data_IF_430825258155
#
_entry.id   IF_430825258155
#
_cell.length_a   1.000
_cell.length_b   1.000
_cell.length_c   1.000
_cell.angle_alpha   90.00
_cell.angle_beta   90.00
_cell.angle_gamma   90.00
#
_symmetry.space_group_name_H-M   'P 1'
#
loop_
_entity.id
_entity.type
_entity.pdbx_description
1 polymer ?
#
# COMPACT_ATOMS: atom_id res chain seq x y z
N UNK A 1 -9.90 5.11 -0.01
CA UNK A 1 -10.79 5.38 0.95
C UNK A 1 -10.54 5.74 2.22
N UNK A 2 -10.71 7.02 2.63
CA UNK A 2 -10.61 7.24 4.37
C UNK A 2 -10.36 8.00 4.91
N UNK A 3 -10.74 8.51 6.31
CA UNK A 3 -10.97 9.98 6.74
C UNK A 3 -9.51 10.83 5.84
N UNK A 4 -9.62 11.18 5.15
CA UNK A 4 -8.33 12.42 4.42
C UNK A 4 -8.24 13.83 4.89
N UNK A 5 -9.22 14.26 5.09
CA UNK A 5 -9.15 15.77 5.22
C UNK A 5 -9.43 16.06 7.01
N UNK A 6 -10.05 14.84 8.01
CA UNK A 6 -9.45 15.11 9.14
C UNK A 6 -11.03 15.51 9.68
N UNK A 7 -12.20 15.14 8.59
CA UNK A 7 -13.68 16.10 9.19
C UNK A 7 -14.38 14.65 9.30
N UNK A 8 -13.67 13.46 9.62
CA UNK A 8 -14.33 12.30 10.22
C UNK A 8 -15.52 11.72 9.09
N UNK A 9 -15.55 12.61 8.01
CA UNK A 9 -16.35 11.24 6.85
C UNK A 9 -15.04 10.60 6.25
N UNK A 10 -15.88 9.70 5.09
CA UNK A 10 -15.37 8.88 4.41
C UNK A 10 -14.91 9.94 3.15
N UNK A 11 -13.77 9.89 2.35
CA UNK A 11 -13.55 10.39 1.36
C UNK A 11 -12.36 9.36 0.21
N UNK A 12 -11.87 9.64 -0.45
CA UNK A 12 -11.28 8.77 -1.87
C UNK A 12 -10.23 9.77 -2.49
N UNK A 13 -8.92 8.77 -2.16
CA UNK A 13 -7.87 8.93 -3.03
C UNK A 13 -7.91 8.15 -4.41
N UNK A 14 -8.26 8.70 -5.54
CA UNK A 14 -8.46 8.05 -6.90
C UNK A 14 -7.16 8.20 -7.26
N UNK A 15 -6.76 7.54 -8.91
CA UNK A 15 -5.84 7.31 -10.10
C UNK A 15 -7.35 7.43 -10.96
N UNK A 16 -6.66 8.56 -11.93
CA UNK A 16 -6.81 8.76 -13.10
C UNK A 16 -5.61 8.58 -14.52
N UNK A 17 -6.12 7.16 -15.04
CA UNK A 17 -4.90 6.55 -15.92
C UNK A 17 -4.53 7.81 -17.24
N UNK A 18 -3.14 7.97 -16.87
CA UNK A 18 -2.20 8.53 -17.99
C UNK A 18 -2.34 10.41 -17.69
N UNK A 19 -3.29 10.22 -16.53
CA UNK A 19 -3.56 11.90 -15.65
C UNK A 19 -2.91 12.32 -14.68
N UNK A 20 -3.03 11.39 -13.82
CA UNK A 20 -2.50 11.79 -12.48
C UNK A 20 -3.28 10.97 -11.52
N UNK A 21 -2.87 11.75 -9.67
CA UNK A 21 -4.27 11.20 -8.51
C UNK A 21 -5.04 12.30 -8.44
N UNK A 22 -6.02 12.10 -8.16
CA UNK A 22 -7.16 12.99 -7.62
C UNK A 22 -7.78 12.91 -6.12
N UNK A 23 -8.04 13.63 -4.92
CA UNK A 23 -8.51 13.32 -3.65
C UNK A 23 -10.09 14.04 -4.01
N UNK A 24 -10.73 12.86 -3.69
CA UNK A 24 -12.68 13.31 -3.76
C UNK A 24 -13.46 13.57 -2.22
N UNK A 25 -13.43 14.68 -1.84
CA UNK A 25 -13.73 14.76 -0.57
C UNK A 25 -15.17 14.88 -0.02
N UNK A 26 -15.62 14.22 1.19
CA UNK A 26 -16.79 14.16 1.19
C UNK A 26 -17.27 14.87 2.50
N UNK A 27 -18.49 16.22 2.72
CA UNK A 27 -18.66 16.75 3.21
C UNK A 27 -19.89 16.10 4.30
N UNK A 28 -19.83 15.05 4.54
CA UNK A 28 -20.64 14.44 5.24
C UNK A 28 -22.05 14.29 4.82
N UNK A 29 -22.58 14.38 3.28
CA UNK A 29 -23.51 14.14 2.47
C UNK A 29 -23.68 12.98 1.68
N UNK A 30 -22.61 12.26 1.43
CA UNK A 30 -22.13 10.88 0.44
C UNK A 30 -21.75 11.47 -0.88
N UNK A 31 -21.67 12.95 -1.30
CA UNK A 31 -21.31 13.15 -2.54
C UNK A 31 -19.69 13.47 -2.17
N UNK A 32 -18.95 12.88 -3.33
CA UNK A 32 -17.47 12.55 -3.68
C UNK A 32 -17.10 13.87 -4.51
N UNK A 33 -16.35 14.78 -4.11
CA UNK A 33 -15.95 16.21 -5.12
C UNK A 33 -14.91 16.27 -4.83
N UNK A 34 -14.03 16.89 -5.58
CA UNK A 34 -12.50 16.67 -6.46
C UNK A 34 -12.31 17.92 -5.47
N UNK A 35 -11.10 17.68 -4.49
CA UNK A 35 -10.30 18.77 -4.17
C UNK A 35 -8.69 19.43 -4.09
N UNK A 36 -8.02 17.91 -4.75
CA UNK A 36 -6.84 17.98 -5.16
C UNK A 36 -6.46 17.17 -6.02
N UNK A 37 -5.53 17.67 -6.66
CA UNK A 37 -4.94 16.77 -8.28
C UNK A 37 -2.87 16.69 -8.34
N UNK A 38 -2.76 15.75 -8.37
CA UNK A 38 -1.41 15.52 -8.77
C UNK A 38 -1.43 15.13 -10.45
N UNK A 39 -0.54 16.16 -11.41
CA UNK A 39 -0.52 15.71 -12.92
C UNK A 39 0.49 14.74 -13.13
N UNK A 40 0.42 12.99 -13.28
CA UNK A 40 0.85 12.31 -13.66
C UNK A 40 0.76 11.48 -14.41
N UNK A 41 1.49 11.69 -16.12
CA UNK A 41 1.03 10.61 -17.40
C UNK A 41 1.70 9.42 -16.75
N UNK A 42 2.22 8.60 -15.67
CA UNK A 42 2.69 7.71 -15.69
C UNK A 42 1.76 6.15 -14.32
N UNK A 43 0.95 7.30 -14.56
CA UNK A 43 -0.47 6.90 -13.69
C UNK A 43 -1.05 6.34 -14.12
N UNK A 44 -0.68 4.30 -13.98
CA UNK A 44 -1.63 3.62 -14.76
C UNK A 44 -1.99 2.55 -13.47
N UNK A 45 -2.31 1.19 -14.58
CA UNK A 45 -2.57 0.04 -13.43
C UNK A 45 -1.78 -0.04 -12.29
N UNK A 46 -2.37 -0.36 -10.87
CA UNK A 46 -1.58 -0.57 -9.73
C UNK A 46 -2.83 -0.24 -8.29
N UNK A 47 -2.12 -0.26 -7.02
CA UNK A 47 -2.65 -0.06 -6.12
C UNK A 47 -2.67 1.23 -5.26
N UNK A 48 -3.40 1.90 -4.38
CA UNK A 48 -3.34 2.66 -3.48
C UNK A 48 -3.43 1.96 -2.09
N UNK A 49 -2.89 2.28 -1.52
CA UNK A 49 -2.91 2.35 0.65
C UNK A 49 -2.96 3.12 0.73
N UNK A 50 -3.99 3.61 1.96
CA UNK A 50 -4.06 4.32 2.94
C UNK A 50 -3.76 4.50 4.06
N UNK A 51 -2.86 5.24 4.98
CA UNK A 51 -1.99 4.78 6.01
C UNK A 51 -1.29 5.71 6.83
N UNK A 52 -1.03 5.95 7.95
CA UNK A 52 -0.35 6.78 8.97
C UNK A 52 0.92 6.84 8.48
N UNK A 53 1.76 6.81 8.06
CA UNK A 53 3.18 6.44 7.75
C UNK A 53 4.09 6.98 8.31
N UNK A 54 3.76 8.19 8.64
CA UNK A 54 4.81 9.34 9.74
C UNK A 54 4.22 9.55 10.95
N UNK A 55 3.31 8.80 11.64
CA UNK A 55 2.84 8.93 13.07
C UNK A 55 1.58 10.27 13.01
N UNK A 56 1.84 11.33 12.10
CA UNK A 56 1.08 12.50 12.11
C UNK A 56 0.07 12.56 12.87
N UNK A 57 -1.34 11.86 12.63
CA UNK A 57 -2.50 12.04 12.72
C UNK A 57 -3.32 11.34 11.28
N UNK A 58 -2.53 11.70 10.18
CA UNK A 58 -3.11 12.10 9.21
C UNK A 58 -2.43 10.63 8.19
N UNK A 59 -4.01 10.76 7.49
CA UNK A 59 -3.34 8.87 6.33
C UNK A 59 -2.88 9.83 5.10
N UNK A 60 -1.48 8.88 4.88
CA UNK A 60 -0.85 8.96 3.95
C UNK A 60 -1.46 8.12 2.84
N UNK A 61 -0.33 8.69 1.35
CA UNK A 61 -0.71 7.71 0.41
C UNK A 61 0.47 6.36 -0.28
N UNK A 62 0.69 5.63 0.03
CA UNK A 62 1.67 5.01 -0.99
C UNK A 62 0.54 4.38 -2.34
N UNK A 63 1.29 4.78 -3.12
CA UNK A 63 0.93 4.76 -4.85
C UNK A 63 1.63 3.79 -5.61
N UNK A 64 1.10 2.74 -5.94
CA UNK A 64 1.70 2.10 -7.21
C UNK A 64 1.26 2.30 -8.58
N UNK A 65 2.57 2.32 -9.20
CA UNK A 65 1.61 1.94 -11.22
C UNK A 65 2.65 1.29 -11.39
N UNK A 66 2.54 0.51 -12.80
CA UNK A 66 2.96 -0.13 -13.58
C UNK A 66 2.33 -1.30 -14.18
N UNK A 67 2.28 -1.29 -15.67
CA UNK A 67 1.37 -3.07 -15.99
C UNK A 67 2.36 -3.08 -17.71
N UNK A 68 2.00 -4.33 -17.95
CA UNK A 68 2.72 -4.99 -19.22
C UNK A 68 2.89 -4.10 -20.14
N UNK A 69 2.01 -3.29 -20.25
CA UNK A 69 1.73 -2.33 -21.53
C UNK A 69 2.56 -0.83 -21.52
N UNK A 70 2.44 -0.38 -20.06
CA UNK A 70 3.06 0.77 -19.82
C UNK A 70 3.88 1.36 -18.76
N UNK A 71 4.83 -0.22 -18.69
CA UNK A 71 6.27 -0.15 -17.94
C UNK A 71 5.69 -0.69 -16.63
N UNK A 72 7.11 -0.67 -15.90
CA UNK A 72 7.33 -0.93 -14.44
C UNK A 72 7.73 0.56 -13.69
N UNK A 73 7.03 1.08 -12.39
CA UNK A 73 7.26 2.40 -12.26
C UNK A 73 7.38 2.04 -10.79
N UNK A 74 8.31 2.91 -9.68
CA UNK A 74 8.88 2.81 -8.47
C UNK A 74 7.13 3.06 -7.59
N UNK A 75 6.78 2.56 -6.69
CA UNK A 75 5.79 2.65 -5.29
C UNK A 75 6.34 4.12 -4.84
N UNK A 76 5.47 4.81 -4.68
CA UNK A 76 5.58 6.50 -4.21
C UNK A 76 4.52 6.95 -2.87
N UNK A 77 5.55 6.70 -2.40
CA UNK A 77 5.03 7.50 -0.72
C UNK A 77 4.52 9.19 -1.04
N UNK A 78 3.61 9.84 -0.63
CA UNK A 78 3.38 10.90 -0.38
C UNK A 78 2.13 11.03 0.83
N UNK A 79 2.62 12.38 1.31
CA UNK A 79 2.51 13.21 2.88
C UNK A 79 1.08 13.61 2.26
N UNK A 80 0.26 13.04 3.59
CA UNK A 80 -0.63 14.18 3.29
C UNK A 80 -0.76 15.11 4.55
N UNK A 81 -1.32 16.78 4.24
CA UNK A 81 -0.86 17.78 5.50
C UNK A 81 -2.34 17.94 5.78
N UNK A 82 -3.05 16.78 6.63
CA UNK A 82 -4.38 16.32 6.92
C UNK A 82 -5.64 17.56 6.47
N UNK A 83 -5.29 17.82 5.02
CA UNK A 83 -6.60 18.74 4.41
C UNK A 83 -6.63 18.05 2.90
N UNK A 84 -6.29 16.62 2.83
CA UNK A 84 -6.24 16.07 1.38
C UNK A 84 -5.11 16.71 0.74
N UNK A 85 -4.49 17.46 0.84
CA UNK A 85 -3.06 17.90 -0.24
C UNK A 85 -2.05 16.67 0.48
N UNK A 86 -2.13 16.10 -1.35
CA UNK A 86 -0.44 15.56 -1.03
C UNK A 86 0.77 15.77 -1.28
N UNK A 87 1.87 15.81 -0.97
CA UNK A 87 3.16 15.94 -1.66
C UNK A 87 4.21 14.58 -1.42
N UNK A 88 4.83 14.54 -2.66
CA UNK A 88 5.66 13.34 -2.93
C UNK A 88 7.13 13.72 -1.31
N UNK A 89 7.09 12.55 -0.52
CA UNK A 89 8.15 12.31 -0.02
C UNK A 89 9.46 12.17 -0.08
N UNK A 90 9.62 11.23 -1.75
CA UNK A 90 11.01 11.36 -2.06
C UNK A 90 11.52 10.14 -1.73
N UNK A 91 10.87 8.72 -0.89
CA UNK A 91 10.70 7.73 -0.39
C UNK A 91 9.71 6.58 -1.43
N UNK A 92 10.49 5.65 -2.15
CA UNK A 92 9.89 5.21 -2.89
C UNK A 92 10.36 3.42 -3.03
N UNK A 93 9.61 2.72 -2.94
CA UNK A 93 10.09 1.23 -3.42
C UNK A 93 10.22 0.84 -4.91
N UNK A 94 10.97 0.05 -4.98
CA UNK A 94 11.58 -0.53 -6.02
C UNK A 94 10.42 -0.77 -7.45
N UNK A 95 10.70 -0.62 -8.17
CA UNK A 95 9.60 -0.28 -9.38
C UNK A 95 9.16 -2.07 -9.49
N UNK A 96 7.56 -2.17 -9.82
CA UNK A 96 6.59 -3.15 -9.61
C UNK A 96 6.08 -2.98 -10.72
N UNK A 97 5.49 -4.23 -11.45
CA UNK A 97 4.53 -4.86 -12.46
C UNK A 97 2.94 -5.10 -12.10
N UNK A 98 1.93 -3.96 -12.30
CA UNK A 98 0.86 -4.82 -11.98
C UNK A 98 0.56 -4.86 -9.91
N UNK A 99 1.16 -3.75 -9.35
CA UNK A 99 1.15 -4.64 -8.05
C UNK A 99 -0.17 -3.96 -7.30
N UNK A 100 -0.15 -4.87 -6.23
CA UNK A 100 -1.40 -4.61 -5.14
C UNK A 100 -0.94 -4.65 -3.92
N UNK A 101 -0.92 -3.89 -3.02
CA UNK A 101 -0.44 -3.16 -1.47
C UNK A 101 -1.50 -3.80 -0.42
N UNK A 102 -0.50 -3.95 0.51
CA UNK A 102 -1.18 -4.15 1.90
C UNK A 102 -0.27 -3.22 2.79
N UNK A 103 -0.59 -2.97 4.23
CA UNK A 103 0.16 -1.94 4.82
C UNK A 103 -0.25 -2.87 6.33
N UNK A 104 0.62 -3.06 6.99
CA UNK A 104 0.50 -3.08 8.52
C UNK A 104 1.87 -3.40 9.04
N UNK A 105 1.85 -3.69 10.90
CA UNK A 105 2.90 -3.87 11.29
C UNK A 105 3.39 -5.38 11.33
N UNK A 106 4.49 -5.77 10.57
CA UNK A 106 4.60 -7.08 10.76
C UNK A 106 6.36 -7.69 11.25
N UNK A 107 6.78 -6.67 11.90
CA UNK A 107 7.84 -6.86 12.76
C UNK A 107 7.60 -6.29 14.14
N UNK A 108 6.92 -5.99 14.42
CA UNK A 108 6.21 -5.47 15.77
C UNK A 108 6.84 -4.72 16.48
N UNK A 109 7.60 -2.94 15.66
CA UNK A 109 7.68 -1.80 15.96
C UNK A 109 7.68 -0.95 16.02
N UNK A 110 5.96 -1.15 15.58
CA UNK A 110 5.06 0.37 15.71
C UNK A 110 4.92 0.94 14.77
N UNK A 111 5.62 0.76 13.42
CA UNK A 111 6.07 1.33 12.04
C UNK A 111 5.24 0.48 11.26
N UNK A 112 4.34 0.96 10.16
CA UNK A 112 3.68 0.48 9.12
C UNK A 112 4.37 -0.03 7.69
N UNK A 113 4.74 -1.40 7.81
CA UNK A 113 5.24 -2.28 6.78
C UNK A 113 4.35 -2.26 5.43
N UNK A 114 5.65 -2.80 4.52
CA UNK A 114 4.35 -2.95 3.18
C UNK A 114 4.61 -4.30 2.12
N UNK A 115 3.46 -5.15 2.03
CA UNK A 115 3.44 -6.01 1.63
C UNK A 115 3.19 -5.68 -0.36
N UNK A 116 3.96 -5.83 -1.13
CA UNK A 116 3.73 -5.76 -2.19
C UNK A 116 3.65 -7.06 -3.35
N UNK A 117 2.71 -7.33 -3.67
CA UNK A 117 2.07 -8.07 -4.77
C UNK A 117 2.10 -7.93 -5.58
N UNK A 118 2.89 -8.63 -6.88
CA UNK A 118 3.38 -8.23 -8.55
C UNK A 118 2.76 -9.48 -9.20
N UNK A 119 2.67 -9.24 -10.64
CA UNK A 119 2.33 -9.88 -11.84
C UNK A 119 3.93 -10.56 -12.22
N UNK A 120 4.07 -11.55 -12.58
CA UNK A 120 5.20 -11.98 -13.11
C UNK A 120 6.60 -11.11 -12.75
N UNK A 121 6.51 -11.25 -11.35
CA UNK A 121 7.65 -11.31 -10.09
C UNK A 121 7.54 -11.96 -8.59
N UNK A 122 8.13 -12.29 -7.95
CA UNK A 122 8.27 -12.64 -6.62
C UNK A 122 7.42 -11.48 -5.80
N UNK A 123 6.38 -11.75 -4.97
CA UNK A 123 5.97 -10.89 -3.92
C UNK A 123 7.24 -10.56 -3.07
N UNK A 124 7.07 -8.88 -2.49
CA UNK A 124 8.14 -8.61 -1.57
C UNK A 124 7.58 -8.19 -0.05
N UNK A 125 8.17 -7.85 0.64
CA UNK A 125 8.05 -7.40 2.37
C UNK A 125 8.98 -6.30 2.10
N UNK A 126 8.45 -4.79 2.58
CA UNK A 126 9.20 -3.96 2.64
C UNK A 126 8.60 -3.56 4.18
N UNK A 127 10.06 -3.62 4.88
CA UNK A 127 10.37 -2.76 6.46
C UNK A 127 9.87 -1.18 6.33
N UNK A 128 9.47 -0.42 7.53
CA UNK A 128 9.20 1.07 7.32
C UNK A 128 10.27 1.29 8.73
N UNK A 129 11.80 1.51 8.73
CA UNK A 129 12.34 2.28 10.04
C UNK A 129 12.93 3.13 9.95
N UNK A 130 13.19 4.20 10.70
CA UNK A 130 13.54 5.44 10.32
C UNK A 130 13.25 6.15 9.42
N UNK A 131 12.12 6.25 9.01
CA UNK A 131 11.86 7.12 7.54
C UNK A 131 12.50 6.86 6.14
N UNK A 132 12.68 5.01 5.88
CA UNK A 132 13.22 4.66 4.93
C UNK A 132 12.39 3.26 4.81
N UNK A 133 12.46 2.64 3.53
CA UNK A 133 11.47 1.52 3.09
C UNK A 133 13.37 0.54 2.78
N UNK A 134 12.81 -0.52 3.75
CA UNK A 134 14.48 -1.09 4.21
C UNK A 134 13.64 -2.88 3.38
N UNK A 135 14.36 -3.42 2.62
CA UNK A 135 14.22 -5.22 1.61
C UNK A 135 14.50 -5.98 2.63
N UNK A 136 13.27 -6.35 2.95
CA UNK A 136 12.99 -8.20 4.52
C UNK A 136 13.85 -8.92 3.94
N UNK A 137 14.17 -9.13 2.54
CA UNK A 137 14.93 -10.06 1.53
C UNK A 137 13.98 -11.10 1.25
N UNK A 138 12.45 -11.40 1.73
CA UNK A 138 11.61 -12.57 1.82
C UNK A 138 10.50 -12.07 0.21
N UNK A 139 10.97 -12.83 -0.49
CA UNK A 139 10.53 -13.34 -2.01
C UNK A 139 9.38 -14.51 -1.35
N UNK A 140 8.28 -13.98 -1.98
CA UNK A 140 6.92 -15.01 -1.62
C UNK A 140 6.33 -15.15 -3.21
N UNK A 141 5.67 -16.60 -3.00
CA UNK A 141 4.99 -16.71 -4.42
C UNK A 141 5.49 -17.20 -5.48
N UNK A 142 5.00 -17.08 -6.40
CA UNK A 142 5.90 -17.88 -7.76
C UNK A 142 6.07 -16.79 -9.20
N UNK A 143 7.54 -16.59 -9.67
CA UNK A 143 7.68 -15.61 -10.23
C UNK A 143 6.68 -15.55 -11.96
N UNK A 144 6.58 -16.40 -11.85
CA UNK A 144 5.79 -16.83 -13.16
C UNK A 144 3.81 -16.29 -13.22
N UNK A 145 3.79 -16.00 -11.71
CA UNK A 145 2.31 -15.72 -11.71
C UNK A 145 1.52 -14.50 -11.28
N UNK A 146 0.19 -14.25 -11.32
CA UNK A 146 0.25 -13.06 -10.93
C UNK A 146 -0.57 -13.14 -9.40
N UNK A 147 -0.47 -12.35 -8.61
CA UNK A 147 -0.96 -12.15 -7.49
C UNK A 147 -2.03 -11.15 -7.64
N UNK A 148 -3.13 -11.32 -6.61
CA UNK A 148 -4.34 -10.30 -6.51
C UNK A 148 -3.91 -9.66 -5.07
N UNK A 149 -5.02 -8.77 -4.86
CA UNK A 149 -4.45 -7.79 -3.63
C UNK A 149 -4.18 -8.76 -2.20
N UNK A 150 -3.24 -8.42 -1.46
CA UNK A 150 -2.65 -9.18 -0.11
C UNK A 150 -3.53 -8.51 0.78
N UNK A 151 -3.93 -9.34 1.52
CA UNK A 151 -4.98 -9.41 2.60
C UNK A 151 -3.62 -9.25 4.27
N UNK A 152 -3.85 -8.61 5.25
CA UNK A 152 -2.98 -8.74 6.38
C UNK A 152 -4.36 -9.19 7.26
N UNK A 153 -3.48 -10.07 8.53
CA UNK A 153 -4.90 -10.49 9.69
C UNK A 153 -4.30 -11.55 10.60
N UNK A 154 -4.44 -11.75 11.97
CA UNK A 154 -4.07 -12.15 12.42
C UNK A 154 -4.90 -13.45 12.82
N UNK A 155 -4.30 -14.71 11.62
CA UNK A 155 -5.04 -15.85 11.46
C UNK A 155 -5.03 -17.06 12.40
N UNK A 156 -4.04 -17.22 13.10
CA UNK A 156 -3.94 -18.11 13.93
C UNK A 156 -3.84 -18.27 15.66
N UNK A 157 -4.23 -16.82 15.55
CA UNK A 157 -4.72 -16.18 17.01
C UNK A 157 -2.97 -16.06 18.14
N UNK A 158 -2.31 -15.85 17.45
CA UNK A 158 -0.70 -15.48 18.14
C UNK A 158 -0.59 -14.20 18.41
N UNK A 159 -0.96 -13.46 17.40
CA UNK A 159 -0.69 -11.84 17.92
C UNK A 159 0.11 -11.02 16.87
N UNK A 160 0.64 -12.00 15.61
CA UNK A 160 1.14 -11.52 14.80
C UNK A 160 0.06 -11.33 13.29
N UNK A 161 0.30 -9.99 12.32
CA UNK A 161 0.43 -9.86 10.90
C UNK A 161 -0.03 -11.41 10.42
N UNK A 162 -0.63 -12.18 9.72
CA UNK A 162 -0.25 -13.02 8.94
C UNK A 162 -1.06 -12.44 7.40
N UNK A 163 -0.25 -13.10 5.92
CA UNK A 163 -0.72 -13.02 5.06
C UNK A 163 -1.37 -13.81 4.01
N UNK A 164 -2.54 -13.28 3.52
CA UNK A 164 -3.16 -14.22 2.68
C UNK A 164 -3.24 -13.26 0.91
N UNK A 165 -2.63 -14.18 -0.21
CA UNK A 165 -2.48 -13.89 -1.45
C UNK A 165 -3.18 -14.93 -1.89
N UNK A 166 -4.40 -14.19 -3.08
CA UNK A 166 -5.25 -14.75 -4.43
C UNK A 166 -3.95 -15.14 -5.31
N UNK A 167 -4.09 -15.93 -5.89
CA UNK A 167 -3.13 -16.33 -7.25
C UNK A 167 -3.90 -16.58 -8.43
N UNK A 168 -4.00 -15.70 -9.36
CA UNK A 168 -4.63 -16.18 -10.61
C UNK A 168 -5.05 -16.95 -11.03
N UNK A 169 -3.70 -17.78 -11.00
CA UNK A 169 -3.76 -19.66 -11.58
C UNK A 169 -3.83 -20.24 -10.11
N UNK A 170 -3.61 -20.37 -8.84
CA UNK A 170 -3.28 -21.19 -7.82
C UNK A 170 -3.67 -21.44 -6.78
N UNK A 171 -4.87 -20.44 -6.89
CA UNK A 171 -5.76 -20.47 -5.75
C UNK A 171 -5.71 -19.91 -4.61
N UNK A 172 -5.51 -19.83 -3.37
CA UNK A 172 -5.00 -18.73 -2.33
C UNK A 172 -3.81 -19.03 -1.50
N UNK A 173 -2.89 -18.63 -1.27
CA UNK A 173 -1.51 -18.91 -0.58
C UNK A 173 -2.10 -18.10 1.18
N UNK A 174 -1.58 -18.71 2.15
CA UNK A 174 -1.45 -18.06 3.48
C UNK A 174 0.05 -18.35 3.85
N UNK A 175 0.75 -17.16 4.47
CA UNK A 175 1.67 -16.91 5.50
C UNK A 175 1.87 -16.75 6.70
N UNK A 176 1.77 -17.83 7.58
CA UNK A 176 2.27 -17.33 9.22
C UNK A 176 3.41 -16.88 9.14
N UNK A 177 2.89 -15.19 9.71
CA UNK A 177 4.23 -14.84 10.43
C UNK A 177 4.34 -15.43 11.60
N UNK A 178 5.73 -15.42 12.11
CA UNK A 178 6.44 -15.72 13.25
C UNK A 178 7.47 -15.29 13.81
N UNK A 179 6.97 -13.75 13.64
CA UNK A 179 8.04 -12.58 14.25
C UNK A 179 8.01 -13.07 16.02
N UNK A 180 9.06 -12.60 16.85
CA UNK A 180 9.32 -13.47 18.15
C UNK A 180 9.28 -12.27 18.66
N UNK A 181 7.80 -12.28 19.40
CA UNK A 181 7.44 -11.65 20.92
C UNK A 181 8.57 -11.89 21.75
N UNK A 182 9.23 -10.59 22.54
CA UNK A 182 9.92 -10.91 23.40
C UNK A 182 9.88 -11.64 24.64
N UNK A 183 7.94 -11.84 24.76
CA UNK A 183 7.21 -11.92 25.71
C UNK A 183 6.69 -13.83 25.63
N UNK A 184 7.34 -14.35 24.01
CA UNK A 184 6.35 -15.90 23.89
C UNK A 184 8.14 -16.66 23.51
N UNK A 185 8.57 -16.91 24.32
CA UNK A 185 9.99 -17.78 23.78
C UNK A 185 10.30 -19.28 23.10
#
# INVERSE_FOLDING_TARGET
>A
MGDIDGDSDIDAVGKIWGQGLVTLINQGTGELLPSWKLEDQQTTIGDIALAGFDQDGDLDALICNGFRETGSYPCRLLWNDGNGQFTESGLNLPSTMGAHIAVGDLDLDGDLDVVVTNMGRLNQIWLYEDARFIDSGLRLGIESEMSGRPTLGDLDGDGDLDLIIGRFRGGAEIWFNLTKHPENP
#
